data_IF_578463703344
#
_entry.id   IF_578463703344
#
_cell.length_a   1.000
_cell.length_b   1.000
_cell.length_c   1.000
_cell.angle_alpha   90.00
_cell.angle_beta   90.00
_cell.angle_gamma   90.00
#
_symmetry.space_group_name_H-M   'P 1'
#
loop_
_entity.id
_entity.type
_entity.pdbx_description
1 polymer ?
#
# COMPACT_ATOMS: atom_id res chain seq x y z
N UNK A 1 39.28 -2.12 -14.22
CA UNK A 1 37.37 -2.17 -13.49
C UNK A 1 37.03 -0.54 -14.12
N UNK A 2 35.62 0.25 -14.08
CA UNK A 2 35.12 1.32 -14.82
C UNK A 2 34.82 2.28 -13.22
N UNK A 3 35.76 2.67 -13.50
CA UNK A 3 35.50 4.14 -12.30
C UNK A 3 34.59 4.27 -11.82
N UNK A 4 33.40 4.70 -12.75
CA UNK A 4 31.93 5.32 -12.40
C UNK A 4 31.05 4.30 -12.27
N UNK A 5 30.25 5.05 -11.25
CA UNK A 5 28.96 4.36 -10.88
C UNK A 5 28.03 4.77 -11.10
N UNK A 6 27.27 3.96 -11.59
CA UNK A 6 26.26 4.67 -12.75
C UNK A 6 24.73 4.69 -12.14
N UNK A 7 24.07 5.98 -12.40
CA UNK A 7 22.80 6.70 -11.48
C UNK A 7 22.05 6.60 -12.74
N UNK A 8 20.65 5.68 -12.12
CA UNK A 8 19.83 5.75 -13.35
C UNK A 8 18.84 7.30 -13.55
N UNK A 9 18.71 7.06 -15.24
CA UNK A 9 17.93 8.72 -15.48
C UNK A 9 16.47 7.88 -15.46
N UNK A 10 15.53 9.28 -15.46
CA UNK A 10 13.90 8.58 -16.06
C UNK A 10 13.34 8.11 -17.33
N UNK A 11 14.43 8.10 -17.78
CA UNK A 11 14.66 7.48 -19.35
C UNK A 11 14.42 6.16 -19.86
N UNK A 12 15.25 5.31 -17.99
CA UNK A 12 15.78 4.12 -18.06
C UNK A 12 14.89 3.42 -17.51
N UNK A 13 14.09 4.01 -16.81
CA UNK A 13 12.27 3.37 -16.24
C UNK A 13 11.68 2.81 -17.31
N UNK A 14 11.08 1.52 -17.25
CA UNK A 14 10.18 1.29 -18.12
C UNK A 14 8.62 1.10 -17.35
N UNK A 15 8.18 1.42 -16.59
CA UNK A 15 7.17 1.95 -15.89
C UNK A 15 6.33 1.04 -16.03
N UNK A 16 6.58 -0.50 -16.09
CA UNK A 16 5.69 -1.50 -15.70
C UNK A 16 4.31 -1.77 -14.82
N UNK A 17 3.66 -1.97 -15.04
CA UNK A 17 2.18 -2.41 -14.17
C UNK A 17 2.47 -3.52 -13.42
N UNK A 18 1.77 -3.96 -12.47
CA UNK A 18 1.62 -5.06 -12.06
C UNK A 18 0.27 -5.49 -11.66
N UNK A 19 -0.36 -6.62 -11.27
CA UNK A 19 -1.78 -6.92 -10.74
C UNK A 19 -1.37 -8.36 -9.18
N UNK A 20 -2.07 -7.85 -8.45
CA UNK A 20 -1.58 -7.98 -6.87
C UNK A 20 -3.27 -8.52 -6.30
N UNK A 21 -2.99 -10.07 -5.67
CA UNK A 21 -4.50 -10.53 -5.19
C UNK A 21 -3.98 -10.34 -3.98
N UNK A 22 -5.31 -10.03 -2.87
CA UNK A 22 -5.18 -8.95 -1.82
C UNK A 22 -5.61 -10.48 -0.65
N UNK A 23 -6.25 -11.47 -0.65
CA UNK A 23 -6.72 -12.29 0.21
C UNK A 23 -5.76 -13.21 0.92
N UNK A 24 -5.25 -13.12 2.21
CA UNK A 24 -4.68 -14.36 2.79
C UNK A 24 -3.09 -14.06 3.55
N UNK A 25 -2.45 -13.56 3.02
CA UNK A 25 -0.92 -13.34 3.95
C UNK A 25 -1.28 -11.58 5.04
N UNK A 26 -0.02 -11.75 5.80
CA UNK A 26 -0.21 -10.91 6.97
C UNK A 26 -0.04 -9.19 6.70
N UNK A 27 -0.66 -8.52 7.02
CA UNK A 27 -0.50 -6.90 6.57
C UNK A 27 0.45 -6.33 6.63
N UNK A 28 1.44 -6.82 8.19
CA UNK A 28 2.17 -5.75 8.32
C UNK A 28 4.02 -6.53 7.57
N UNK A 29 3.57 -7.84 7.14
CA UNK A 29 4.50 -8.56 6.22
C UNK A 29 4.27 -8.00 4.59
N UNK A 30 2.97 -8.05 4.25
CA UNK A 30 2.56 -7.36 2.94
C UNK A 30 3.20 -5.83 2.99
N UNK A 31 2.72 -5.09 3.68
CA UNK A 31 3.27 -3.59 3.64
C UNK A 31 4.51 -3.13 3.10
N UNK A 32 5.36 -4.55 3.89
CA UNK A 32 6.97 -4.29 3.66
C UNK A 32 7.50 -4.82 1.99
N UNK A 33 6.38 -6.15 2.32
CA UNK A 33 6.47 -6.42 0.69
C UNK A 33 5.68 -5.78 -0.28
N UNK A 34 5.27 -4.70 -0.19
CA UNK A 34 4.55 -3.86 -1.51
C UNK A 34 5.65 -2.78 -1.92
N UNK A 35 5.97 -2.82 -0.94
CA UNK A 35 7.07 -1.48 -1.09
C UNK A 35 8.53 -2.03 -1.70
N UNK A 36 8.95 -3.29 -1.39
CA UNK A 36 9.56 -4.47 -2.19
C UNK A 36 9.52 -5.72 -3.51
N UNK A 37 8.17 -6.13 -3.42
CA UNK A 37 7.59 -7.24 -4.31
C UNK A 37 6.88 -7.95 -3.56
N UNK A 38 4.95 -8.27 -3.90
CA UNK A 38 3.81 -8.36 -3.14
C UNK A 38 3.80 -9.39 -2.00
N UNK A 39 2.50 -9.85 -1.35
CA UNK A 39 0.94 -9.79 -2.23
C UNK A 39 -0.17 -10.41 -0.49
N UNK A 40 -1.22 -9.99 -0.54
CA UNK A 40 -2.02 -10.75 0.16
C UNK A 40 -2.59 -9.70 1.31
N UNK A 41 -3.91 -10.17 2.27
CA UNK A 41 -4.25 -9.41 3.76
C UNK A 41 -4.94 -10.07 4.81
N UNK A 42 -3.96 -10.20 6.18
CA UNK A 42 -4.96 -10.73 7.15
C UNK A 42 -4.29 -10.16 8.40
N UNK A 43 -5.21 -9.77 9.36
CA UNK A 43 -4.33 -9.10 10.44
C UNK A 43 -4.61 -10.18 12.02
N UNK A 44 -3.62 -10.64 12.36
CA UNK A 44 -3.89 -11.55 13.48
C UNK A 44 -3.82 -11.35 15.33
N UNK A 45 -4.47 -12.30 14.95
CA UNK A 45 -5.07 -12.03 16.29
C UNK A 45 -6.08 -10.81 17.09
N UNK A 46 -6.04 -10.45 17.98
CA UNK A 46 -7.55 -9.76 18.25
C UNK A 46 -6.96 -7.89 17.65
N UNK A 47 -5.61 -8.13 17.05
CA UNK A 47 -5.51 -6.84 16.50
C UNK A 47 -6.45 -6.42 15.15
N UNK A 48 -7.99 -7.31 14.96
CA UNK A 48 -8.70 -6.62 14.40
C UNK A 48 -10.11 -5.66 15.19
N UNK A 49 -9.76 -6.05 16.45
CA UNK A 49 -10.80 -5.09 17.37
C UNK A 49 -10.21 -4.15 18.08
N UNK A 50 -8.30 -4.59 18.70
CA UNK A 50 -7.82 -3.85 19.14
C UNK A 50 -7.45 -2.45 18.39
N UNK A 51 -7.00 -2.86 17.74
CA UNK A 51 -6.31 -1.68 16.46
C UNK A 51 -7.09 -0.46 16.39
N UNK A 52 -6.81 0.64 16.70
CA UNK A 52 -7.23 1.89 16.62
C UNK A 52 -6.97 2.97 15.78
N UNK A 53 -7.15 3.33 14.60
CA UNK A 53 -6.89 4.25 13.95
C UNK A 53 -6.94 5.65 14.38
N UNK A 54 -6.31 6.57 14.37
CA UNK A 54 -6.55 8.18 14.85
C UNK A 54 -6.42 8.94 13.89
N UNK A 55 -7.37 10.37 13.97
CA UNK A 55 -7.27 11.35 13.32
C UNK A 55 -7.64 12.35 13.83
N UNK A 56 -7.01 13.79 13.92
CA UNK A 56 -7.66 14.80 14.54
C UNK A 56 -7.65 16.05 13.35
N UNK A 57 -8.87 16.81 13.87
CA UNK A 57 -9.20 18.16 12.75
C UNK A 57 -8.79 19.08 13.09
N UNK A 58 -7.64 19.32 13.69
CA UNK A 58 -6.80 20.29 14.85
C UNK A 58 -7.71 21.50 15.62
N UNK A 59 -9.23 21.25 15.43
CA UNK A 59 -10.30 21.96 16.68
C UNK A 59 -9.65 21.23 18.02
N UNK A 60 -10.69 22.17 19.34
CA UNK A 60 -9.99 21.27 20.61
C UNK A 60 -11.31 20.52 20.33
N UNK A 61 -11.17 19.13 21.27
CA UNK A 61 -12.06 18.06 20.93
C UNK A 61 -12.53 17.25 19.43
N UNK A 62 -11.31 17.65 18.60
CA UNK A 62 -11.58 16.86 17.49
C UNK A 62 -10.68 15.72 16.87
N UNK A 63 -10.44 15.00 17.92
CA UNK A 63 -10.00 14.02 17.86
C UNK A 63 -11.20 12.39 17.20
N UNK A 64 -10.76 11.90 16.41
CA UNK A 64 -11.57 10.85 15.74
C UNK A 64 -10.87 9.15 15.51
N UNK A 65 -11.86 8.53 16.59
CA UNK A 65 -11.27 6.87 16.18
C UNK A 65 -12.01 6.45 16.01
N UNK A 66 -11.44 5.35 15.01
CA UNK A 66 -12.11 4.15 14.87
C UNK A 66 -11.37 2.77 14.86
N UNK A 67 -11.73 1.59 14.70
CA UNK A 67 -11.67 0.05 15.13
C UNK A 67 -10.77 -0.12 13.98
N UNK A 68 -10.06 -1.16 13.25
CA UNK A 68 -9.34 -1.50 12.48
C UNK A 68 -11.01 -2.53 11.40
N UNK A 69 -11.55 -3.03 12.39
CA UNK A 69 -12.99 -3.78 11.81
C UNK A 69 -14.26 -2.91 11.13
N UNK A 70 -13.47 -1.98 12.07
CA UNK A 70 -15.02 -1.06 11.51
C UNK A 70 -14.44 0.25 10.39
N UNK A 71 -13.26 -0.09 10.04
CA UNK A 71 -12.00 0.65 9.06
C UNK A 71 -12.51 -0.19 7.71
N UNK A 72 -12.12 -1.85 7.87
CA UNK A 72 -12.24 -2.60 7.03
C UNK A 72 -13.56 -2.68 6.23
N UNK A 73 -14.55 -3.07 7.24
CA UNK A 73 -15.94 -2.81 6.55
C UNK A 73 -16.54 -1.69 5.86
N UNK A 74 -15.88 -0.78 6.42
CA UNK A 74 -16.31 0.47 5.03
C UNK A 74 -15.32 1.23 4.31
N UNK A 75 -13.82 0.72 4.38
CA UNK A 75 -13.17 1.34 3.54
C UNK A 75 -11.98 0.32 3.91
N UNK A 76 -12.07 -0.94 2.90
CA UNK A 76 -10.83 -2.19 2.99
C UNK A 76 -9.55 -1.17 2.68
N UNK A 77 -9.57 -0.52 1.56
CA UNK A 77 -8.14 -0.03 0.76
C UNK A 77 -8.02 0.56 1.80
N UNK A 78 -8.14 1.49 2.84
CA UNK A 78 -7.05 2.59 3.19
C UNK A 78 -6.70 1.98 4.25
N UNK A 79 -7.02 0.74 4.91
CA UNK A 79 -6.06 -0.19 5.62
C UNK A 79 -4.67 -0.37 4.91
N UNK A 80 -4.85 -0.82 3.71
CA UNK A 80 -3.17 -1.02 2.82
C UNK A 80 -2.73 0.41 2.69
N UNK A 81 -3.49 1.07 2.05
CA UNK A 81 -3.22 2.66 1.95
C UNK A 81 -1.78 3.47 3.35
N UNK A 82 -2.48 3.63 4.50
CA UNK A 82 -2.20 3.68 5.01
C UNK A 82 -1.03 2.98 5.61
N UNK A 83 -0.93 1.62 5.64
CA UNK A 83 0.51 0.38 5.92
C UNK A 83 1.19 0.52 5.31
N UNK A 84 1.39 1.00 3.48
CA UNK A 84 2.21 1.55 2.71
C UNK A 84 3.04 2.88 2.51
N UNK A 85 1.68 3.93 3.20
CA UNK A 85 1.94 5.26 3.47
C UNK A 85 3.10 5.26 4.10
N UNK A 86 3.13 4.42 5.57
CA UNK A 86 3.84 4.16 6.55
C UNK A 86 4.96 3.60 6.47
N UNK A 87 5.58 2.46 5.27
CA UNK A 87 6.74 2.68 4.95
C UNK A 87 7.58 3.37 3.93
N UNK A 88 6.69 3.71 2.92
CA UNK A 88 7.47 5.01 1.91
C UNK A 88 8.15 6.37 2.88
N UNK A 89 8.90 6.60 2.33
CA UNK A 89 10.27 7.94 3.03
C UNK A 89 9.20 9.37 2.83
N UNK A 90 9.10 10.34 3.92
CA UNK A 90 7.86 11.04 4.23
C UNK A 90 8.38 12.32 3.41
N UNK A 91 9.23 12.29 1.87
CA UNK A 91 9.52 13.25 1.07
C UNK A 91 8.59 12.95 -0.05
N UNK A 92 9.16 14.47 -0.69
CA UNK A 92 8.34 14.63 -2.35
C UNK A 92 8.45 13.31 -3.11
N UNK A 93 9.34 12.30 -3.10
CA UNK A 93 9.40 11.20 -3.49
C UNK A 93 8.83 10.21 -3.68
N UNK A 94 8.71 10.40 -1.94
CA UNK A 94 8.24 9.10 -1.41
C UNK A 94 6.28 9.18 -1.64
N UNK A 95 5.89 10.96 -1.68
CA UNK A 95 4.60 11.09 -2.27
C UNK A 95 4.36 10.45 -3.57
N UNK A 96 5.20 10.71 -4.85
CA UNK A 96 4.94 10.22 -5.85
C UNK A 96 5.01 8.87 -6.13
N UNK A 97 6.09 8.25 -5.14
CA UNK A 97 5.74 6.70 -5.57
C UNK A 97 4.50 6.39 -4.60
N UNK A 98 3.89 7.36 -3.71
CA UNK A 98 2.33 6.64 -3.35
C UNK A 98 1.42 6.76 -4.32
N UNK A 99 1.27 7.79 -5.11
CA UNK A 99 0.60 8.23 -6.20
C UNK A 99 0.55 6.90 -7.16
N UNK A 100 1.56 6.02 -7.64
CA UNK A 100 1.15 4.62 -8.21
C UNK A 100 0.67 3.40 -7.53
N UNK A 101 0.89 3.98 -6.48
CA UNK A 101 -0.01 2.70 -5.84
C UNK A 101 -1.68 2.22 -6.15
N UNK A 102 -1.91 1.81 -6.82
CA UNK A 102 -3.85 1.47 -6.58
C UNK A 102 -4.03 0.37 -6.01
N UNK A 103 -5.23 0.66 -5.23
CA UNK A 103 -5.57 -0.35 -4.19
C UNK A 103 -7.32 -0.33 -4.82
N UNK A 104 -7.91 -1.42 -4.45
CA UNK A 104 -9.74 -2.08 -4.66
C UNK A 104 -9.90 -3.31 -3.52
N UNK A 105 -11.04 -3.04 -3.62
CA UNK A 105 -11.71 -3.88 -2.56
C UNK A 105 -12.38 -5.14 -2.90
N UNK A 106 -12.49 -5.00 -4.20
CA UNK A 106 -12.51 -6.57 -4.98
C UNK A 106 -12.12 -6.92 -6.36
N UNK A 107 -12.17 -7.95 -7.03
CA UNK A 107 -11.24 -8.57 -8.05
C UNK A 107 -11.29 -8.10 -9.23
N UNK A 108 -11.54 -6.52 -9.65
CA UNK A 108 -12.15 -6.35 -10.88
C UNK A 108 -11.29 -4.39 -11.11
N UNK A 109 -10.95 -4.00 -12.03
CA UNK A 109 -10.43 -2.62 -12.05
C UNK A 109 -10.64 -2.09 -12.88
N UNK A 110 -10.04 -0.88 -13.03
CA UNK A 110 -10.66 -0.08 -14.47
C UNK A 110 -9.48 0.32 -15.49
N UNK A 111 -8.05 -0.93 -15.30
CA UNK A 111 -7.09 -0.52 -16.01
C UNK A 111 -6.54 -1.36 -16.69
N UNK A 112 -7.24 -2.40 -17.33
CA UNK A 112 -7.25 -3.22 -18.40
C UNK A 112 -6.02 -2.89 -19.63
N UNK A 113 -6.32 -1.47 -19.91
CA UNK A 113 -5.78 -1.36 -21.35
C UNK A 113 -4.47 -0.80 -21.24
N UNK A 114 -3.84 -0.87 -19.84
CA UNK A 114 -2.32 -0.50 -19.56
C UNK A 114 -1.90 -2.41 -19.37
N UNK A 115 -2.35 -2.85 -20.16
CA UNK A 115 -2.03 -4.53 -19.93
C UNK A 115 -1.20 -5.24 -18.72
N UNK A 116 -1.40 -4.91 -17.83
CA UNK A 116 -0.42 -5.39 -16.45
C UNK A 116 -0.65 -6.72 -16.15
N UNK A 117 0.83 -7.01 -15.70
CA UNK A 117 1.43 -8.42 -15.56
C UNK A 117 0.45 -9.13 -14.15
N UNK A 118 0.23 -10.29 -13.89
CA UNK A 118 -0.21 -11.21 -12.58
C UNK A 118 0.90 -10.97 -11.91
N UNK A 119 1.48 -10.54 -11.11
CA UNK A 119 2.72 -11.38 -10.15
C UNK A 119 2.44 -12.13 -9.27
N UNK A 120 2.87 -13.55 -9.44
CA UNK A 120 2.97 -14.81 -8.72
C UNK A 120 4.10 -14.50 -7.83
N UNK A 121 3.44 -14.88 -6.35
CA UNK A 121 4.74 -14.84 -5.72
C UNK A 121 5.66 -16.58 -5.14
N UNK A 122 6.77 -16.45 -4.81
CA UNK A 122 7.35 -16.94 -3.67
C UNK A 122 7.50 -16.51 -2.40
#
# INVERSE_FOLDING_TARGET
>A
MKKYTYSAKNSDNQNKWWVVDAEGAILGRLASRIAATLQKIVLTGRKMEQKNYYRHSGYIGGLKTITARKLIEKRPEDVIRFAVKGMLPKNSLGRKLFQKLKVYAGDQHPHEAQQPETMGLQ
#
